data_IF_519010458674
#
_entry.id   IF_519010458674
#
_cell.length_a   1.000
_cell.length_b   1.000
_cell.length_c   1.000
_cell.angle_alpha   90.00
_cell.angle_beta   90.00
_cell.angle_gamma   90.00
#
_symmetry.space_group_name_H-M   'P 1'
#
loop_
_entity.id
_entity.type
_entity.pdbx_description
1 polymer ?
#
# COMPACT_ATOMS: atom_id res chain seq x y z
N UNK A 1 10.32 1.55 0.23
CA UNK A 1 10.07 0.56 -0.93
C UNK A 1 11.20 0.58 -1.67
N UNK A 2 11.30 0.55 -2.71
CA UNK A 2 12.74 -0.01 -4.10
C UNK A 2 12.34 0.53 -4.97
N UNK A 3 13.31 1.28 -6.05
CA UNK A 3 12.87 1.87 -7.19
C UNK A 3 13.82 0.97 -8.44
N UNK A 4 13.22 0.50 -9.63
CA UNK A 4 14.11 -0.40 -10.38
C UNK A 4 15.37 0.58 -10.95
N UNK A 5 16.71 0.07 -11.42
CA UNK A 5 17.90 0.48 -11.36
C UNK A 5 17.75 2.18 -12.36
N UNK A 6 17.07 1.29 -13.58
CA UNK A 6 16.77 2.23 -14.74
C UNK A 6 15.28 3.35 -14.92
N UNK A 7 14.57 2.75 -13.61
CA UNK A 7 13.20 4.01 -13.65
C UNK A 7 13.19 5.11 -13.28
N UNK A 8 13.67 5.88 -13.69
CA UNK A 8 14.00 7.82 -13.47
C UNK A 8 12.92 8.17 -12.44
N UNK A 9 11.60 7.80 -12.88
CA UNK A 9 10.60 8.83 -12.83
C UNK A 9 10.29 7.97 -11.21
N UNK A 10 10.05 6.98 -11.26
CA UNK A 10 10.66 6.55 -9.25
C UNK A 10 11.50 7.19 -8.80
N UNK A 11 12.95 6.75 -9.01
CA UNK A 11 13.66 7.55 -8.61
C UNK A 11 13.50 8.89 -7.66
N UNK A 12 12.75 9.93 -8.84
CA UNK A 12 12.40 10.89 -8.79
C UNK A 12 10.87 10.99 -7.77
N UNK A 13 10.40 10.01 -7.60
CA UNK A 13 8.93 10.39 -6.42
C UNK A 13 10.11 9.56 -5.34
N UNK A 14 11.01 8.92 -5.04
CA UNK A 14 11.43 8.73 -3.85
C UNK A 14 12.19 9.83 -3.56
N UNK A 15 12.78 10.11 -4.33
CA UNK A 15 13.60 11.82 -4.07
C UNK A 15 12.62 12.93 -3.56
N UNK A 16 11.42 12.65 -4.13
CA UNK A 16 10.60 13.93 -3.81
C UNK A 16 9.94 13.22 -2.11
N UNK A 17 9.56 12.13 -1.92
CA UNK A 17 9.17 11.89 -0.47
C UNK A 17 10.24 12.24 0.31
N UNK A 18 11.54 12.19 0.16
CA UNK A 18 12.39 12.25 1.20
C UNK A 18 12.77 13.66 1.18
N UNK A 19 12.54 14.84 0.17
CA UNK A 19 12.37 15.89 0.34
C UNK A 19 11.15 17.04 1.16
N UNK A 20 9.78 15.96 1.06
CA UNK A 20 8.88 16.38 1.40
C UNK A 20 9.11 16.08 3.01
N UNK A 21 9.99 14.89 3.44
CA UNK A 21 10.18 14.44 4.80
C UNK A 21 11.23 15.36 5.38
N UNK A 22 12.50 15.95 4.62
CA UNK A 22 12.95 17.07 5.11
C UNK A 22 11.98 17.87 5.96
N UNK A 23 11.54 19.12 4.62
CA UNK A 23 11.09 19.94 4.89
C UNK A 23 9.67 19.76 6.59
N UNK A 24 8.74 18.46 6.51
CA UNK A 24 7.88 18.43 7.58
C UNK A 24 8.43 18.44 8.83
N UNK A 25 9.31 17.43 8.61
CA UNK A 25 9.88 16.62 10.29
C UNK A 25 10.74 18.17 10.70
N UNK A 26 11.67 18.73 9.70
CA UNK A 26 12.32 19.90 10.48
C UNK A 26 11.66 21.29 10.89
N UNK A 27 10.20 20.97 10.36
CA UNK A 27 9.15 22.11 10.84
C UNK A 27 8.61 22.37 12.07
N UNK A 28 9.41 23.13 13.13
CA UNK A 28 9.08 23.59 14.65
C UNK A 28 7.66 23.31 14.46
N UNK A 29 6.79 24.19 13.78
CA UNK A 29 5.23 24.62 14.15
C UNK A 29 4.18 22.71 13.71
N UNK A 30 5.11 21.94 13.05
CA UNK A 30 4.42 20.93 12.48
C UNK A 30 5.02 19.14 13.07
N UNK A 31 6.41 19.46 12.78
CA UNK A 31 7.05 18.10 13.99
C UNK A 31 6.66 17.20 14.68
N UNK A 32 5.98 17.80 15.44
CA UNK A 32 5.11 17.34 16.89
C UNK A 32 3.69 16.41 16.64
N UNK A 33 3.37 16.78 15.30
CA UNK A 33 1.92 16.09 14.62
C UNK A 33 2.01 15.45 13.60
N UNK A 34 2.93 15.86 12.58
CA UNK A 34 2.93 14.67 11.12
C UNK A 34 4.73 14.22 11.18
N UNK A 35 4.85 13.30 10.89
CA UNK A 35 6.13 12.96 10.35
C UNK A 35 6.30 12.09 8.93
N UNK A 36 7.14 12.11 8.10
CA UNK A 36 7.00 11.31 7.11
C UNK A 36 8.76 10.86 7.13
N UNK A 37 8.15 9.27 7.47
CA UNK A 37 9.43 8.57 7.26
C UNK A 37 10.02 7.40 6.35
N UNK A 38 11.19 7.61 5.66
CA UNK A 38 11.25 6.65 4.27
C UNK A 38 12.05 5.54 4.85
N UNK A 39 11.60 4.15 5.12
CA UNK A 39 12.44 3.13 5.43
C UNK A 39 13.53 2.66 4.71
N UNK A 40 14.90 2.17 4.39
CA UNK A 40 15.24 2.08 3.50
C UNK A 40 15.33 1.08 3.39
N UNK A 41 16.26 0.30 2.44
CA UNK A 41 16.26 -0.96 2.11
C UNK A 41 15.01 -2.44 2.55
N UNK A 42 14.14 -1.82 2.40
CA UNK A 42 12.50 -2.67 2.45
C UNK A 42 12.77 -3.66 2.35
N UNK A 43 12.60 -5.06 2.50
CA UNK A 43 12.68 -6.24 2.59
C UNK A 43 11.74 -7.06 3.54
N UNK A 44 12.06 -8.74 3.62
CA UNK A 44 10.91 -9.50 4.24
C UNK A 44 11.04 -8.78 6.22
N UNK A 45 12.56 -9.03 6.57
CA UNK A 45 12.67 -8.93 7.97
C UNK A 45 12.23 -7.38 8.48
N UNK A 46 12.20 -6.33 7.28
CA UNK A 46 11.71 -4.84 7.71
C UNK A 46 10.15 -5.11 7.79
N UNK A 47 9.48 -5.46 6.72
CA UNK A 47 8.03 -6.00 6.56
C UNK A 47 7.50 -6.85 7.94
N UNK A 48 8.17 -7.38 8.36
CA UNK A 48 8.04 -8.31 9.54
C UNK A 48 7.52 -7.51 10.81
N UNK A 49 8.37 -6.20 10.81
CA UNK A 49 8.16 -5.47 11.71
C UNK A 49 7.31 -4.31 11.50
N UNK A 50 6.78 -3.95 10.00
CA UNK A 50 6.13 -2.97 9.14
C UNK A 50 4.20 -3.39 9.45
N UNK A 51 4.63 -4.57 9.29
CA UNK A 51 2.92 -4.51 9.11
C UNK A 51 2.27 -5.26 10.23
N UNK A 52 3.01 -5.28 11.40
CA UNK A 52 2.05 -5.75 12.67
C UNK A 52 1.80 -4.18 13.56
N UNK A 53 2.77 -3.12 12.82
CA UNK A 53 2.33 -1.53 13.33
C UNK A 53 1.71 -0.95 12.63
N UNK A 54 1.31 -1.10 11.73
CA UNK A 54 0.28 -0.44 10.59
C UNK A 54 -1.08 -0.20 11.44
N UNK A 55 -1.31 1.00 11.32
CA UNK A 55 -3.21 1.13 11.87
C UNK A 55 -3.62 1.52 10.13
N UNK A 56 -3.22 1.48 9.47
CA UNK A 56 -3.88 1.92 7.90
C UNK A 56 -2.87 1.44 7.20
N UNK A 57 -3.22 0.96 6.05
CA UNK A 57 -2.83 0.50 4.80
C UNK A 57 -3.56 1.03 4.12
N UNK A 58 -2.63 1.75 3.07
CA UNK A 58 -2.59 2.35 1.67
C UNK A 58 -2.36 1.48 0.25
N UNK A 59 -3.50 1.35 -0.07
CA UNK A 59 -3.94 0.18 -1.26
C UNK A 59 -4.36 1.26 -2.36
N UNK A 60 -3.70 1.98 -2.87
CA UNK A 60 -4.11 2.99 -3.73
C UNK A 60 -3.88 2.94 -5.17
N UNK A 61 -3.52 1.93 -5.76
CA UNK A 61 -3.32 1.62 -7.02
C UNK A 61 -4.81 2.38 -8.08
N UNK A 62 -4.21 3.24 -9.30
CA UNK A 62 -5.52 3.31 -10.18
C UNK A 62 -6.10 1.82 -10.32
N UNK A 63 -7.64 1.74 -10.50
CA UNK A 63 -8.40 0.61 -10.35
C UNK A 63 -8.16 0.24 -12.01
N UNK A 64 -8.11 -1.30 -12.12
CA UNK A 64 -7.37 -1.78 -12.94
C UNK A 64 -6.09 -2.49 -13.59
N UNK A 65 -5.29 -1.91 -12.42
CA UNK A 65 -3.90 -1.65 -12.89
C UNK A 65 -3.11 -3.04 -11.89
N UNK A 66 -3.84 -3.22 -10.91
CA UNK A 66 -3.24 -4.31 -9.85
C UNK A 66 -3.86 -5.32 -10.11
N UNK A 67 -3.35 -6.32 -10.50
CA UNK A 67 -3.72 -7.57 -10.47
C UNK A 67 -4.69 -8.02 -8.88
N UNK A 68 -3.60 -8.14 -8.26
CA UNK A 68 -3.91 -9.11 -6.76
C UNK A 68 -3.29 -8.08 -6.04
N UNK A 69 -2.31 -8.28 -5.40
CA UNK A 69 -1.41 -7.35 -4.06
C UNK A 69 -1.44 -7.93 -2.96
N UNK A 70 -0.36 -9.03 -2.79
CA UNK A 70 -0.15 -9.43 -1.48
C UNK A 70 0.27 -8.77 0.01
N UNK A 71 0.34 -7.55 0.00
CA UNK A 71 0.89 -6.37 1.13
C UNK A 71 -0.50 -5.89 1.84
N UNK A 72 -1.71 -5.99 1.06
CA UNK A 72 -3.04 -5.17 1.68
C UNK A 72 -3.12 -7.08 1.93
N UNK A 73 -2.86 -8.23 2.15
CA UNK A 73 -3.23 -9.15 2.92
C UNK A 73 -2.77 -9.13 4.21
N UNK A 74 -1.21 -9.26 4.07
CA UNK A 74 -0.45 -9.06 5.37
C UNK A 74 -1.02 -7.84 6.36
N UNK A 75 -1.32 -6.82 5.72
CA UNK A 75 -1.78 -5.21 6.51
C UNK A 75 -3.12 -5.54 7.05
N UNK A 76 -3.96 -6.50 6.63
CA UNK A 76 -5.45 -6.49 7.06
C UNK A 76 -5.53 -8.00 8.08
N UNK A 77 -4.43 -8.87 7.77
CA UNK A 77 -4.36 -9.94 8.50
C UNK A 77 -3.76 -9.19 10.39
N UNK A 78 -3.09 -8.61 9.82
CA UNK A 78 -2.39 -7.47 11.12
C UNK A 78 -3.52 -6.95 11.81
N UNK A 79 -4.54 -6.68 11.36
CA UNK A 79 -5.47 -5.41 11.98
C UNK A 79 -5.58 -4.44 11.29
N UNK A 80 -4.98 -4.02 10.39
CA UNK A 80 -4.60 -2.54 10.16
C UNK A 80 -5.82 -2.39 8.91
N UNK A 81 -6.49 -1.29 8.79
CA UNK A 81 -7.86 -0.79 7.90
C UNK A 81 -7.02 -0.31 6.65
N UNK A 82 -8.37 -0.73 5.59
CA UNK A 82 -7.64 -0.45 4.15
C UNK A 82 -8.42 0.90 3.68
N UNK A 83 -7.09 1.85 3.53
CA UNK A 83 -7.87 2.57 2.26
C UNK A 83 -7.64 2.47 1.12
N UNK A 84 -8.42 2.29 0.26
CA UNK A 84 -7.96 1.80 -1.61
C UNK A 84 -8.99 1.83 -2.50
N UNK A 85 -8.69 1.62 -3.59
CA UNK A 85 -9.59 1.76 -4.78
C UNK A 85 -10.42 0.21 -4.81
N UNK A 86 -11.50 0.11 -6.04
CA UNK A 86 -11.94 -1.36 -6.04
C UNK A 86 -10.46 -1.62 -7.20
N UNK A 87 -9.87 -2.06 -6.95
CA UNK A 87 -8.62 -2.75 -7.33
C UNK A 87 -7.95 -4.65 -7.00
N UNK A 88 -7.79 -5.30 -7.88
CA UNK A 88 -7.01 -6.10 -7.15
C UNK A 88 -7.85 -6.84 -5.95
N UNK A 89 -6.94 -7.65 -5.07
CA UNK A 89 -7.38 -8.05 -3.98
C UNK A 89 -8.19 -6.89 -2.95
N UNK A 90 -8.49 -5.94 -3.42
CA UNK A 90 -8.85 -4.47 -2.80
C UNK A 90 -10.23 -5.14 -2.49
N UNK A 91 -10.79 -5.96 -3.37
CA UNK A 91 -12.43 -6.43 -3.90
C UNK A 91 -13.01 -7.35 -2.74
N UNK A 92 -11.92 -8.33 -2.83
CA UNK A 92 -12.01 -9.55 -2.06
C UNK A 92 -12.00 -9.14 -0.59
N UNK A 93 -11.08 -8.25 -0.18
CA UNK A 93 -10.54 -7.75 1.39
C UNK A 93 -12.10 -6.93 1.69
N UNK A 94 -12.64 -6.42 0.71
CA UNK A 94 -14.15 -5.56 0.67
C UNK A 94 -14.95 -6.62 1.00
N UNK A 95 -15.15 -7.92 0.64
CA UNK A 95 -16.11 -8.47 0.87
C UNK A 95 -16.15 -9.05 1.85
N UNK A 96 -14.52 -9.68 2.37
CA UNK A 96 -14.60 -10.68 3.87
C UNK A 96 -14.66 -9.60 4.60
N UNK A 97 -14.13 -8.35 4.79
CA UNK A 97 -14.32 -7.71 6.26
C UNK A 97 -15.88 -7.03 6.00
N UNK A 98 -15.96 -6.39 5.06
CA UNK A 98 -17.53 -5.84 5.12
C UNK A 98 -17.25 -4.83 4.60
N UNK A 99 -18.01 -4.01 3.88
CA UNK A 99 -18.13 -2.48 3.25
C UNK A 99 -17.60 -1.67 4.47
N UNK A 100 -18.00 -2.04 5.57
CA UNK A 100 -18.04 -0.70 6.96
C UNK A 100 -16.70 -1.08 7.31
N UNK A 101 -15.92 -2.02 6.73
CA UNK A 101 -14.81 -2.01 7.86
C UNK A 101 -13.68 -1.56 6.18
N UNK A 102 -13.85 -0.84 5.10
CA UNK A 102 -13.20 -0.62 4.46
C UNK A 102 -13.20 0.64 3.90
N UNK A 103 -12.50 1.47 3.59
CA UNK A 103 -12.32 2.71 3.18
C UNK A 103 -12.24 3.16 1.86
N UNK A 104 -13.37 2.92 1.19
CA UNK A 104 -12.80 2.75 0.01
C UNK A 104 -13.10 4.22 -0.93
N UNK A 105 -12.33 4.77 -1.73
CA UNK A 105 -12.34 5.85 -2.31
C UNK A 105 -11.74 5.69 -3.98
N UNK A 106 -11.99 6.62 -4.80
CA UNK A 106 -11.39 6.92 -6.37
C UNK A 106 -12.66 6.20 -7.46
N UNK A 107 -12.16 6.68 -8.68
CA UNK A 107 -12.64 5.60 -10.07
C UNK A 107 -13.08 4.06 -9.77
N UNK A 108 -14.30 3.79 -10.39
CA UNK A 108 -14.29 2.03 -10.59
C UNK A 108 -13.06 2.17 -11.84
N UNK A 109 -12.61 0.80 -12.16
CA UNK A 109 -12.44 0.20 -13.64
C UNK A 109 -13.08 0.67 -14.86
N UNK A 110 -14.22 0.85 -14.60
CA UNK A 110 -15.24 1.35 -15.76
C UNK A 110 -15.34 2.56 -15.86
N UNK A 111 -15.03 3.50 -14.78
CA UNK A 111 -15.32 4.69 -14.86
C UNK A 111 -13.60 5.64 -15.44
N UNK A 112 -12.88 4.83 -14.69
CA UNK A 112 -11.21 5.32 -15.92
C UNK A 112 -11.19 5.09 -16.73
N UNK A 113 -11.95 3.57 -17.62
CA UNK A 113 -12.08 3.20 -18.76
C UNK A 113 -12.54 4.11 -19.44
N UNK A 114 -13.94 4.44 -18.88
CA UNK A 114 -14.90 5.94 -19.44
C UNK A 114 -14.10 7.32 -19.89
N UNK A 115 -13.90 7.67 -18.56
CA UNK A 115 -12.86 9.10 -18.83
C UNK A 115 -11.89 9.35 -19.54
N UNK A 116 -11.12 8.13 -19.64
CA UNK A 116 -10.13 8.21 -20.60
C UNK A 116 -10.92 8.45 -22.36
N UNK A 117 -11.45 7.80 -22.42
CA UNK A 117 -12.30 7.11 -23.68
C UNK A 117 -12.47 8.42 -23.85
N UNK A 118 -13.39 9.14 -22.64
CA UNK A 118 -14.12 10.49 -23.36
C UNK A 118 -12.60 12.25 -23.17
N UNK A 119 -11.72 11.43 -23.23
CA UNK A 119 -10.73 12.32 -23.54
C UNK A 119 -10.43 13.30 -21.95
N UNK A 120 -10.20 12.53 -20.96
CA UNK A 120 -9.39 12.97 -19.46
C UNK A 120 -8.63 14.09 -20.20
N UNK A 121 -8.81 15.07 -19.49
CA UNK A 121 -7.72 16.54 -18.97
C UNK A 121 -7.52 16.90 -17.88
N UNK A 122 -5.83 16.67 -17.46
CA UNK A 122 -6.02 16.57 -16.14
C UNK A 122 -5.65 18.01 -15.54
N UNK A 123 -5.54 18.93 -16.76
CA UNK A 123 -5.51 20.66 -16.14
C UNK A 123 -6.64 21.06 -15.57
N UNK A 124 -7.95 20.00 -15.83
CA UNK A 124 -9.47 20.74 -15.74
C UNK A 124 -9.53 20.92 -14.09
N UNK A 125 -8.73 18.94 -13.69
CA UNK A 125 -9.16 18.90 -12.46
C UNK A 125 -7.84 19.91 -11.46
N UNK A 126 -7.04 20.08 -11.97
CA UNK A 126 -5.96 21.17 -11.40
C UNK A 126 -6.50 22.61 -11.58
N UNK A 127 -7.07 22.87 -12.45
CA UNK A 127 -7.21 24.25 -12.73
C UNK A 127 -8.71 24.78 -11.68
N UNK A 128 -9.52 23.59 -11.29
CA UNK A 128 -10.84 23.70 -10.18
C UNK A 128 -10.74 23.18 -8.88
N UNK A 129 -9.79 23.00 -8.69
CA UNK A 129 -9.05 22.40 -7.53
C UNK A 129 -8.08 23.28 -6.95
N UNK A 130 -8.38 23.73 -6.02
CA UNK A 130 -7.43 25.08 -5.33
C UNK A 130 -5.95 24.53 -4.61
N UNK A 131 -6.88 23.52 -3.56
CA UNK A 131 -5.85 23.08 -2.67
C UNK A 131 -5.03 21.95 -3.55
N UNK A 132 -5.32 21.32 -4.63
CA UNK A 132 -4.86 20.32 -5.78
C UNK A 132 -3.46 21.22 -6.26
N UNK A 133 -3.95 22.65 -6.48
CA UNK A 133 -3.10 23.32 -7.57
C UNK A 133 -1.63 23.87 -6.79
N UNK A 134 -2.55 24.19 -5.31
CA UNK A 134 -1.30 24.59 -4.69
C UNK A 134 -0.19 23.73 -4.27
N UNK A 135 -0.85 22.10 -4.22
CA UNK A 135 0.39 20.90 -3.90
C UNK A 135 1.41 21.01 -4.93
N UNK A 136 0.49 21.11 -6.73
CA UNK A 136 0.87 20.55 -7.76
C UNK A 136 2.30 21.94 -8.27
N UNK A 137 1.80 23.27 -7.40
CA UNK A 137 2.57 24.26 -7.58
C UNK A 137 3.76 24.05 -7.31
N UNK A 138 3.43 23.82 -5.34
CA UNK A 138 4.49 23.96 -4.74
C UNK A 138 5.99 22.64 -5.21
N UNK A 139 5.17 21.49 -5.60
CA UNK A 139 6.22 20.37 -6.14
C UNK A 139 7.18 20.84 -7.42
N UNK A 140 6.22 22.11 -8.24
CA UNK A 140 7.11 22.86 -8.95
C UNK A 140 8.14 23.38 -9.24
N UNK A 141 7.97 24.00 -7.71
CA UNK A 141 9.08 24.87 -7.47
C UNK A 141 9.75 25.11 -6.76
N UNK A 142 10.29 25.95 -5.82
CA UNK A 142 11.85 25.63 -5.03
C UNK A 142 11.81 25.17 -3.64
N UNK A 143 10.33 25.02 -3.21
CA UNK A 143 9.65 24.68 -2.12
C UNK A 143 10.32 23.78 -1.15
N UNK A 144 10.06 22.22 -1.99
CA UNK A 144 11.08 21.24 -1.34
C UNK A 144 12.30 20.70 -1.88
N UNK A 145 13.06 21.44 -2.75
CA UNK A 145 14.27 21.51 -3.13
C UNK A 145 15.29 22.71 -3.59
N UNK A 146 15.10 23.55 -2.69
CA UNK A 146 15.68 24.96 -3.35
C UNK A 146 16.99 25.25 -4.20
N UNK A 147 17.70 24.11 -4.22
CA UNK A 147 19.21 23.93 -4.31
C UNK A 147 18.79 23.56 -6.49
N UNK A 148 17.77 22.94 -6.57
CA UNK A 148 16.98 22.95 -8.10
C UNK A 148 16.14 22.58 -7.91
N UNK A 149 15.53 23.76 -8.71
CA UNK A 149 13.95 24.33 -8.52
C UNK A 149 13.34 23.17 -9.91
N UNK A 150 13.85 22.88 -10.69
CA UNK A 150 13.60 21.67 -11.81
C UNK A 150 13.51 20.42 -11.70
N UNK A 151 13.62 19.98 -10.40
CA UNK A 151 14.28 18.69 -10.39
C UNK A 151 13.15 17.61 -10.36
N UNK A 152 12.01 18.24 -9.32
CA UNK A 152 10.66 17.64 -10.24
C UNK A 152 9.69 17.89 -11.09
N UNK A 153 10.07 18.83 -11.90
CA UNK A 153 9.49 19.35 -13.08
C UNK A 153 8.88 18.17 -13.91
N UNK A 154 10.08 16.78 -14.24
CA UNK A 154 8.97 15.75 -15.01
C UNK A 154 8.00 15.01 -14.31
N UNK A 155 8.03 14.99 -12.76
CA UNK A 155 6.47 14.80 -12.13
C UNK A 155 5.64 15.64 -12.52
N UNK A 156 5.36 17.16 -12.34
CA UNK A 156 4.65 17.73 -12.70
C UNK A 156 4.24 17.50 -14.01
N UNK A 157 4.92 17.63 -15.07
CA UNK A 157 4.78 17.52 -16.19
C UNK A 157 3.65 16.46 -16.54
N UNK A 158 4.48 15.26 -16.14
CA UNK A 158 3.44 13.74 -15.90
C UNK A 158 2.14 13.87 -15.34
N UNK A 159 2.09 14.64 -14.86
CA UNK A 159 0.71 15.21 -14.18
C UNK A 159 0.07 16.18 -14.82
N UNK A 160 0.48 16.95 -15.47
CA UNK A 160 -0.88 18.10 -16.05
C UNK A 160 -0.93 17.92 -17.65
N UNK A 161 0.17 16.93 -18.09
CA UNK A 161 0.15 16.50 -19.65
C UNK A 161 -0.12 14.93 -19.88
N UNK A 162 -0.39 14.20 -19.06
CA UNK A 162 -0.29 13.03 -19.33
C UNK A 162 -1.58 12.14 -18.36
N UNK A 163 -1.29 12.23 -16.79
CA UNK A 163 -1.61 11.33 -15.64
C UNK A 163 -2.27 9.94 -16.47
N UNK A 164 -1.65 9.48 -16.37
CA UNK A 164 -1.73 8.39 -17.09
C UNK A 164 -2.49 7.49 -16.11
N UNK A 165 -2.13 7.33 -15.02
CA UNK A 165 -2.49 6.82 -13.45
C UNK A 165 -3.75 7.53 -12.97
N UNK A 166 -4.45 8.15 -14.00
CA UNK A 166 -5.40 9.54 -12.97
C UNK A 166 -5.38 10.37 -11.73
N UNK A 167 -4.07 10.22 -11.02
CA UNK A 167 -3.86 11.03 -10.27
C UNK A 167 -4.94 11.79 -9.78
N UNK A 168 -5.02 12.56 -10.65
CA UNK A 168 -5.57 14.21 -10.40
C UNK A 168 -7.18 13.91 -10.21
N UNK A 169 -7.60 12.90 -11.27
CA UNK A 169 -9.23 12.80 -10.79
C UNK A 169 -9.75 11.93 -9.60
N UNK A 170 -8.54 11.06 -8.88
CA UNK A 170 -8.71 10.63 -7.47
C UNK A 170 -8.09 11.34 -6.66
N UNK A 171 -7.71 12.64 -6.61
CA UNK A 171 -7.11 13.50 -5.55
C UNK A 171 -8.01 13.24 -4.49
N UNK A 172 -9.05 14.16 -5.18
CA UNK A 172 -10.23 14.94 -3.95
C UNK A 172 -10.94 13.68 -3.09
N UNK A 173 -11.27 12.60 -3.81
CA UNK A 173 -11.90 11.72 -3.34
C UNK A 173 -11.49 11.07 -2.25
N UNK A 174 -9.67 10.37 -2.61
CA UNK A 174 -8.34 9.95 -1.85
C UNK A 174 -8.55 10.76 -0.34
N UNK A 175 -8.68 12.80 -0.67
CA UNK A 175 -8.43 13.28 0.29
C UNK A 175 -9.49 13.34 1.40
N UNK A 176 -10.95 13.14 0.91
CA UNK A 176 -12.10 13.24 1.85
C UNK A 176 -12.31 11.70 2.17
N UNK A 177 -11.82 11.03 1.64
CA UNK A 177 -12.13 9.63 2.61
C UNK A 177 -10.84 9.11 3.83
N UNK A 178 -9.40 9.92 3.27
CA UNK A 178 -8.62 10.05 4.38
C UNK A 178 -8.88 11.39 5.75
N UNK A 179 -9.63 12.01 5.11
CA UNK A 179 -10.37 12.43 6.46
C UNK A 179 -11.54 11.91 7.30
N UNK A 180 -12.14 10.82 6.55
CA UNK A 180 -12.96 10.08 7.01
C UNK A 180 -12.26 8.98 8.12
N UNK A 181 -11.29 8.22 8.35
CA UNK A 181 -9.98 7.78 8.39
C UNK A 181 -9.48 8.75 9.52
N UNK A 182 -9.47 9.34 9.35
CA UNK A 182 -9.15 10.53 10.91
C UNK A 182 -10.42 10.39 11.73
N UNK A 183 -11.30 10.05 11.23
CA UNK A 183 -12.72 10.94 11.90
C UNK A 183 -12.96 9.50 12.85
N UNK A 184 -12.79 8.52 12.13
CA UNK A 184 -13.14 7.22 12.33
C UNK A 184 -11.64 6.50 13.48
N UNK A 185 -10.83 6.98 13.00
CA UNK A 185 -9.50 6.88 14.68
C UNK A 185 -9.51 6.84 15.22
N UNK A 186 -10.83 8.67 15.71
CA UNK A 186 -10.75 9.08 16.64
C UNK A 186 -11.43 9.13 17.94
N UNK A 187 -12.46 7.38 17.24
CA UNK A 187 -13.49 7.23 18.06
C UNK A 187 -12.55 5.16 18.16
N UNK A 188 -11.48 5.54 19.19
CA UNK A 188 -10.68 4.14 19.60
C UNK A 188 -11.44 2.54 19.46
N UNK A 189 -12.97 2.97 20.49
CA UNK A 189 -13.56 1.65 20.51
C UNK A 189 -14.22 1.25 18.63
N UNK A 190 -14.54 2.16 18.17
CA UNK A 190 -15.19 1.83 17.28
C UNK A 190 -13.60 0.96 15.97
N UNK A 191 -12.76 1.98 15.84
CA UNK A 191 -11.44 1.32 15.41
C UNK A 191 -10.95 0.25 15.45
N UNK A 192 -10.90 -0.38 17.04
CA UNK A 192 -10.50 -1.41 17.42
C UNK A 192 -11.27 -2.62 17.03
N UNK A 193 -12.67 -1.98 16.75
CA UNK A 193 -13.84 -3.14 16.50
C UNK A 193 -13.24 -3.23 15.25
N UNK A 194 -13.55 -2.53 14.35
CA UNK A 194 -13.21 -2.85 12.76
C UNK A 194 -11.86 -3.36 12.51
N UNK A 195 -10.73 -3.39 13.05
CA UNK A 195 -9.58 -3.79 12.55
C UNK A 195 -9.72 -5.42 13.44
N UNK A 196 -10.52 -5.91 14.50
CA UNK A 196 -10.25 -7.25 14.93
C UNK A 196 -11.34 -7.83 13.60
N UNK A 197 -12.41 -7.15 12.71
CA UNK A 197 -13.23 -7.46 12.04
C UNK A 197 -12.31 -8.18 11.16
N UNK A 198 -12.06 -6.99 10.39
CA UNK A 198 -10.48 -7.35 9.67
C UNK A 198 -9.64 -8.47 9.66
N UNK A 199 -8.92 -8.82 10.58
CA UNK A 199 -7.66 -9.94 10.93
C UNK A 199 -8.72 -11.16 10.71
N UNK A 200 -10.19 -11.26 11.48
CA UNK A 200 -10.98 -12.38 11.77
C UNK A 200 -11.08 -12.91 10.53
N UNK A 201 -11.88 -11.93 9.67
CA UNK A 201 -12.28 -12.44 8.34
C UNK A 201 -10.98 -12.55 7.53
N UNK A 202 -9.82 -12.39 7.61
CA UNK A 202 -8.58 -12.41 6.33
C UNK A 202 -8.09 -13.61 6.25
N UNK A 203 -9.34 -14.87 6.76
CA UNK A 203 -8.73 -16.59 6.42
C UNK A 203 -8.92 -17.00 5.24
N UNK A 204 -9.48 -16.53 4.42
CA UNK A 204 -9.14 -16.75 2.35
C UNK A 204 -7.97 -16.41 1.89
N UNK A 205 -7.39 -15.32 2.57
CA UNK A 205 -6.39 -15.10 2.29
C UNK A 205 -4.46 -16.02 2.78
N UNK A 206 -5.09 -17.16 3.26
CA UNK A 206 -3.60 -18.24 3.57
C UNK A 206 -3.58 -18.72 2.37
N UNK A 207 -2.27 -19.08 2.27
CA UNK A 207 -1.72 -19.39 0.69
C UNK A 207 -2.18 -20.89 0.92
N UNK A 208 -2.09 -21.51 2.24
CA UNK A 208 -2.53 -22.85 2.14
C UNK A 208 -4.14 -23.46 1.24
N UNK A 209 -5.19 -22.24 1.12
CA UNK A 209 -5.83 -21.96 0.38
C UNK A 209 -5.54 -22.66 -0.77
N UNK A 210 -4.47 -21.14 -1.83
CA UNK A 210 -4.46 -21.16 -2.79
C UNK A 210 -3.34 -22.48 -3.11
N UNK A 211 -2.45 -23.04 -2.75
CA UNK A 211 -1.83 -24.65 -2.81
C UNK A 211 -2.74 -25.41 -2.74
N UNK A 212 -3.85 -25.49 -2.14
CA UNK A 212 -5.42 -26.53 -2.28
C UNK A 212 -5.74 -26.12 -3.52
N UNK A 213 -6.06 -25.39 -3.63
CA UNK A 213 -6.57 -25.01 -4.99
C UNK A 213 -5.62 -25.73 -5.87
N UNK A 214 -4.81 -25.20 -6.55
CA UNK A 214 -3.60 -25.27 -7.15
C UNK A 214 -3.27 -26.85 -7.30
N UNK A 215 -3.32 -27.63 -6.06
CA UNK A 215 -3.13 -28.86 -6.20
C UNK A 215 -4.38 -29.97 -7.13
N UNK A 216 -5.77 -29.26 -6.32
CA UNK A 216 -6.91 -29.91 -7.03
C UNK A 216 -7.19 -29.48 -8.41
N UNK A 217 -7.28 -28.22 -8.95
CA UNK A 217 -7.50 -27.64 -10.34
C UNK A 217 -6.77 -28.02 -11.38
N UNK A 218 -5.39 -27.58 -10.79
CA UNK A 218 -3.96 -27.96 -11.90
C UNK A 218 -3.35 -29.15 -12.01
N UNK A 219 -2.39 -29.31 -10.77
CA UNK A 219 -1.72 -30.12 -10.63
C UNK A 219 -1.59 -31.43 -10.50
N UNK A 220 -3.22 -31.68 -9.89
CA UNK A 220 -4.00 -33.00 -10.15
C UNK A 220 -3.22 -33.69 -8.70
N UNK A 221 -2.66 -33.30 -7.73
CA UNK A 221 -1.75 -34.04 -6.52
C UNK A 221 -2.89 -34.06 -5.19
N UNK A 222 -2.67 -35.18 -4.60
CA UNK A 222 -3.26 -35.74 -3.19
C UNK A 222 -1.57 -35.27 -2.71
N UNK A 223 -2.30 -34.87 -1.22
CA UNK A 223 -1.46 -35.01 -0.41
C UNK A 223 -0.74 -36.22 0.50
N UNK A 224 0.45 -36.27 0.27
CA UNK A 224 0.79 -38.12 0.72
C UNK A 224 1.23 -37.91 2.26
N UNK A 225 0.36 -38.80 3.43
CA UNK A 225 0.59 -39.16 4.77
C UNK A 225 2.38 -39.57 4.53
N UNK A 226 3.11 -39.17 5.15
CA UNK A 226 4.18 -39.22 5.58
C UNK A 226 4.49 -39.85 7.01
N UNK A 227 4.96 -41.00 7.48
CA UNK A 227 4.84 -41.83 8.72
C UNK A 227 6.37 -40.99 9.07
N UNK A 228 6.45 -40.41 10.29
CA UNK A 228 7.60 -39.92 11.21
C UNK A 228 7.76 -40.86 11.40
N UNK A 229 8.96 -41.91 11.70
CA UNK A 229 9.45 -42.13 12.93
C UNK A 229 9.79 -41.28 14.48
N UNK A 230 9.23 -42.09 15.79
CA UNK A 230 9.81 -41.06 16.48
C UNK A 230 11.27 -40.53 16.41
N UNK A 231 11.25 -39.20 17.03
CA UNK A 231 12.50 -38.40 17.05
C UNK A 231 13.25 -39.46 17.66
N UNK A 232 14.31 -39.93 17.74
CA UNK A 232 15.80 -40.78 18.87
C UNK A 232 16.76 -40.07 18.40
N UNK A 233 17.21 -39.63 19.39
CA UNK A 233 18.67 -38.87 19.53
C UNK A 233 19.90 -39.52 18.90
N UNK A 234 19.91 -40.92 19.60
CA UNK A 234 21.00 -41.82 19.42
C UNK A 234 20.76 -42.48 18.04
N UNK A 235 19.93 -42.24 17.17
CA UNK A 235 19.52 -42.74 15.40
C UNK A 235 19.55 -41.43 14.57
N UNK A 236 20.05 -39.95 15.24
CA UNK A 236 19.51 -38.94 14.47
C UNK A 236 21.04 -38.54 13.56
N UNK A 237 22.04 -39.18 14.06
CA UNK A 237 23.11 -39.02 13.34
C UNK A 237 23.73 -37.33 13.89
N UNK A 238 23.16 -37.24 15.24
CA UNK A 238 24.02 -35.69 15.48
C UNK A 238 24.39 -35.71 16.70
N UNK A 239 25.93 -35.68 16.56
CA UNK A 239 26.65 -36.10 17.82
C UNK A 239 26.23 -35.27 19.29
N UNK A 240 26.54 -36.06 20.05
CA UNK A 240 26.03 -34.93 21.15
C UNK A 240 27.27 -34.35 21.48
N UNK A 241 26.69 -32.87 22.50
CA UNK A 241 28.03 -32.10 22.02
C UNK A 241 29.14 -32.46 23.16
N UNK A 242 28.88 -33.50 23.98
CA UNK A 242 29.68 -34.25 24.76
C UNK A 242 30.88 -35.13 24.08
N UNK A 243 30.39 -35.48 22.90
CA UNK A 243 31.35 -36.24 21.86
C UNK A 243 32.20 -35.74 20.79
N UNK A 244 32.14 -34.30 20.87
CA UNK A 244 33.19 -33.50 20.29
C UNK A 244 34.55 -33.43 20.66
N UNK A 245 35.42 -33.10 19.96
CA UNK A 245 37.12 -33.29 20.35
C UNK A 245 37.30 -31.78 21.57
#
# INVERSE_FOLDING_TARGET
GKAAPGYYMAKLVIKLINSVAEVINDDPDVSDRIKVVFLEGFSVSLGEQVYPAADLSEQISTAGKEASGTGNMKFAMNGALTIGTLDGANIEIREEAGADNFFLFGLTTEEVYALKAEGYNPQEYYNNNEELKQVIDQIGSRYFYPRNPNLFKPIVDSLLYGDEYLLLADYQSYVNTQKQVCQAYRDQHHWTRMSIINAANMGKFSSDRTIREYGQNIWNVEPISVDLDEYDQDSAGLKRISELP
#
